data_IF_531884551286
#
_entry.id   IF_531884551286
#
_cell.length_a   1.000
_cell.length_b   1.000
_cell.length_c   1.000
_cell.angle_alpha   90.00
_cell.angle_beta   90.00
_cell.angle_gamma   90.00
#
_symmetry.space_group_name_H-M   'P 1'
#
loop_
_entity.id
_entity.type
_entity.pdbx_description
1 polymer ?
#
# COMPACT_ATOMS: atom_id res chain seq x y z
N UNK A 1 -9.45 7.59 -8.62
CA UNK A 1 -8.56 6.91 -7.60
C UNK A 1 -8.43 8.41 -7.09
N UNK A 2 -7.77 8.58 -5.50
CA UNK A 2 -7.48 9.51 -4.82
C UNK A 2 -5.74 9.36 -4.36
N UNK A 3 -5.51 10.38 -4.59
CA UNK A 3 -3.87 10.63 -4.04
C UNK A 3 -4.03 10.29 -2.70
N UNK A 4 -2.95 8.58 -1.81
CA UNK A 4 -3.46 8.82 -0.55
C UNK A 4 -1.77 9.51 -0.11
N UNK A 5 -0.38 9.37 -0.46
CA UNK A 5 0.70 9.60 0.09
C UNK A 5 1.72 8.44 -0.56
N UNK A 6 2.95 8.95 0.31
CA UNK A 6 4.25 7.50 -0.12
C UNK A 6 4.33 7.18 1.35
N UNK A 7 5.28 5.95 1.20
CA UNK A 7 6.11 5.15 1.59
C UNK A 7 7.12 4.55 1.40
N UNK A 8 8.15 4.48 1.74
CA UNK A 8 9.61 4.37 1.89
C UNK A 8 9.41 2.36 2.35
N UNK A 9 9.86 1.73 1.92
CA UNK A 9 9.96 0.22 2.51
C UNK A 9 10.92 -0.27 2.00
N UNK A 10 11.26 -2.05 3.35
CA UNK A 10 12.39 -2.57 3.06
C UNK A 10 11.30 -3.56 2.20
N UNK A 11 11.53 -4.00 0.94
CA UNK A 11 11.01 -5.00 0.46
C UNK A 11 11.25 -6.33 0.09
N UNK A 12 10.51 -7.44 0.89
CA UNK A 12 10.58 -8.85 1.36
C UNK A 12 10.50 -9.51 -0.21
N UNK A 13 11.21 -10.65 -0.52
CA UNK A 13 11.20 -11.10 -1.99
C UNK A 13 10.41 -12.29 -1.45
N UNK A 14 9.65 -12.96 -2.66
CA UNK A 14 8.51 -14.01 -2.57
C UNK A 14 9.01 -15.34 -1.03
N UNK A 15 8.16 -15.07 -0.14
CA UNK A 15 8.76 -16.36 0.61
C UNK A 15 8.53 -17.32 0.27
N UNK A 16 8.82 -18.65 0.99
CA UNK A 16 8.36 -20.11 0.18
C UNK A 16 7.51 -20.35 0.80
N UNK A 17 6.86 -19.79 1.81
CA UNK A 17 5.39 -20.38 2.11
C UNK A 17 4.53 -20.18 0.82
N UNK A 18 5.03 -18.59 0.09
CA UNK A 18 3.92 -18.15 -0.63
C UNK A 18 3.52 -19.17 -2.11
N UNK A 19 4.65 -19.66 -2.07
CA UNK A 19 4.92 -20.45 -2.99
C UNK A 19 4.18 -20.31 -4.71
N UNK A 20 4.47 -18.87 -5.07
CA UNK A 20 3.75 -18.74 -6.36
C UNK A 20 4.71 -18.28 -6.78
N UNK A 21 5.34 -19.36 -8.35
CA UNK A 21 6.64 -18.96 -8.99
C UNK A 21 6.57 -17.75 -9.69
N UNK A 22 5.60 -17.15 -10.27
CA UNK A 22 5.43 -15.69 -10.72
C UNK A 22 6.05 -14.79 -9.53
N UNK A 23 5.71 -14.73 -8.87
CA UNK A 23 6.20 -13.61 -7.83
C UNK A 23 7.62 -13.77 -7.39
N UNK A 24 8.38 -12.34 -7.59
CA UNK A 24 9.85 -12.16 -7.37
C UNK A 24 9.91 -11.78 -6.06
N UNK A 25 8.91 -10.54 -5.31
CA UNK A 25 8.97 -9.67 -4.56
C UNK A 25 7.59 -9.45 -3.93
N UNK A 26 7.61 -8.28 -3.15
CA UNK A 26 5.64 -7.97 -2.62
C UNK A 26 6.12 -6.53 -2.30
N UNK A 27 5.26 -6.20 -3.02
CA UNK A 27 5.08 -4.46 -3.23
C UNK A 27 3.64 -4.54 -2.52
N UNK A 28 3.38 -4.82 -1.22
CA UNK A 28 2.40 -4.82 -0.65
C UNK A 28 2.50 -3.30 0.23
N UNK A 29 0.79 -2.75 0.34
CA UNK A 29 1.02 -1.66 1.11
C UNK A 29 1.00 -1.73 2.63
N UNK A 30 0.28 -2.98 2.89
CA UNK A 30 0.87 -3.37 4.59
C UNK A 30 2.26 -3.32 4.76
N UNK A 31 2.65 -3.58 6.38
CA UNK A 31 4.11 -3.82 6.57
C UNK A 31 3.94 -5.27 7.26
N UNK A 32 3.04 -6.08 6.88
CA UNK A 32 3.32 -7.44 7.23
C UNK A 32 4.29 -8.28 6.44
N UNK A 33 4.89 -7.94 5.07
CA UNK A 33 5.72 -8.40 4.78
C UNK A 33 6.96 -7.80 4.41
N UNK A 34 6.33 -6.79 3.44
CA UNK A 34 7.51 -5.66 3.40
C UNK A 34 7.02 -4.82 4.15
N UNK A 35 8.43 -4.67 5.20
CA UNK A 35 8.28 -3.92 6.13
C UNK A 35 8.49 -1.87 5.74
N UNK A 36 8.05 -1.02 6.79
CA UNK A 36 8.13 0.44 6.34
C UNK A 36 9.72 0.75 6.56
N UNK A 37 10.21 1.55 5.81
CA UNK A 37 11.64 2.14 6.66
C UNK A 37 11.56 2.10 8.19
N UNK A 38 10.82 2.78 8.69
CA UNK A 38 11.13 3.13 10.23
C UNK A 38 9.81 3.04 10.94
N UNK A 39 9.82 3.01 12.22
CA UNK A 39 8.59 3.12 13.20
C UNK A 39 7.77 4.45 12.88
N UNK A 40 7.15 5.17 12.43
CA UNK A 40 7.07 6.58 12.33
C UNK A 40 5.89 7.28 13.07
N UNK A 41 4.68 6.39 14.22
CA UNK A 41 3.52 6.60 14.36
C UNK A 41 4.06 7.87 15.24
N UNK A 42 4.81 8.06 16.43
CA UNK A 42 4.91 9.06 16.89
C UNK A 42 5.81 10.37 16.89
N UNK A 43 6.25 10.32 15.61
CA UNK A 43 6.71 11.16 14.93
C UNK A 43 5.48 12.42 14.36
N UNK A 44 4.38 11.76 14.38
CA UNK A 44 3.13 12.63 13.73
C UNK A 44 3.34 13.94 12.81
N UNK A 45 3.98 13.32 11.76
CA UNK A 45 4.36 14.02 10.12
C UNK A 45 3.41 13.22 8.98
N UNK A 46 3.25 12.14 9.55
CA UNK A 46 2.29 11.45 8.55
C UNK A 46 1.06 12.43 8.19
N UNK A 47 0.33 12.15 7.37
CA UNK A 47 -1.09 12.40 7.01
C UNK A 47 -2.32 12.18 6.98
N UNK A 48 -4.02 12.41 6.90
CA UNK A 48 -4.58 11.76 7.52
C UNK A 48 -4.88 10.09 6.92
N UNK A 49 -4.14 9.64 6.04
CA UNK A 49 -4.20 8.58 5.22
C UNK A 49 -3.00 7.33 6.14
N UNK A 50 -2.34 8.35 6.85
CA UNK A 50 -1.28 7.14 7.51
C UNK A 50 0.18 7.04 6.88
N UNK A 51 0.19 7.88 6.11
CA UNK A 51 1.51 7.78 4.62
C UNK A 51 1.82 9.20 4.84
N UNK A 52 2.59 9.53 3.76
CA UNK A 52 3.28 10.58 4.01
C UNK A 52 3.04 11.97 2.50
N UNK A 53 2.86 12.68 2.87
CA UNK A 53 2.26 13.95 1.68
C UNK A 53 3.70 13.94 0.42
N UNK A 54 4.67 14.14 1.14
CA UNK A 54 5.95 13.71 0.00
C UNK A 54 7.25 13.05 0.56
N UNK A 55 7.97 12.49 -0.42
CA UNK A 55 9.05 11.70 -0.03
C UNK A 55 9.86 12.78 0.54
N UNK A 56 10.19 13.98 0.64
CA UNK A 56 10.89 14.91 1.43
C UNK A 56 10.61 14.76 3.17
N UNK A 57 9.96 14.25 3.42
CA UNK A 57 9.25 13.73 4.91
C UNK A 57 9.41 12.30 5.46
N UNK A 58 10.12 11.56 4.28
CA UNK A 58 10.34 9.99 4.44
C UNK A 58 12.22 10.63 4.68
N UNK A 59 12.56 11.35 3.83
CA UNK A 59 14.05 11.25 3.77
C UNK A 59 14.51 12.21 5.13
N UNK A 60 13.35 13.67 5.23
CA UNK A 60 13.74 14.12 6.57
C UNK A 60 13.63 13.16 8.27
N UNK A 61 12.72 12.17 7.64
CA UNK A 61 12.68 11.43 9.43
C UNK A 61 14.23 9.92 9.42
N UNK A 62 14.09 10.02 8.15
CA UNK A 62 14.94 8.66 8.10
C UNK A 62 16.29 9.29 8.75
N UNK A 63 16.68 10.53 8.26
CA UNK A 63 17.84 11.72 8.32
C UNK A 63 17.89 11.05 10.39
N UNK A 64 17.03 12.09 10.64
CA UNK A 64 16.48 12.09 12.14
C UNK A 64 16.51 11.05 12.83
N UNK A 65 16.47 9.95 12.45
CA UNK A 65 16.08 8.53 12.97
C UNK A 65 17.34 7.85 13.07
N UNK A 66 18.10 7.97 11.74
CA UNK A 66 20.02 7.28 11.37
C UNK A 66 19.48 6.50 11.17
N UNK A 67 17.91 6.05 10.07
CA UNK A 67 17.67 5.36 9.15
C UNK A 67 18.41 5.47 8.00
N UNK A 68 19.07 4.00 7.34
CA UNK A 68 19.47 3.94 5.63
C UNK A 68 18.04 3.56 5.06
N UNK A 69 17.94 4.39 3.78
CA UNK A 69 17.37 4.49 3.08
C UNK A 69 17.59 3.66 1.49
N UNK A 70 19.29 3.49 1.40
CA UNK A 70 19.66 2.84 0.40
C UNK A 70 18.85 1.87 0.05
N UNK A 71 18.59 0.65 0.74
CA UNK A 71 18.07 -0.74 0.78
C UNK A 71 16.75 -0.54 0.79
N UNK A 72 15.74 0.43 0.36
CA UNK A 72 14.40 0.98 0.49
C UNK A 72 13.99 1.11 -0.90
N UNK A 73 12.76 0.82 -0.97
CA UNK A 73 12.08 1.38 -2.37
C UNK A 73 11.37 2.05 -2.05
N UNK A 74 10.99 3.41 -2.60
CA UNK A 74 9.71 4.57 -2.34
C UNK A 74 8.58 4.64 -3.16
N UNK A 75 7.09 4.54 -2.68
CA UNK A 75 5.86 4.35 -3.36
C UNK A 75 5.40 5.50 -2.92
N UNK A 76 4.43 5.71 -4.04
CA UNK A 76 3.39 6.40 -4.48
C UNK A 76 1.81 5.79 -4.22
N UNK A 77 1.07 5.63 -3.23
CA UNK A 77 -0.43 5.05 -3.30
C UNK A 77 -1.61 6.20 -3.77
N UNK A 78 -2.53 5.46 -4.37
CA UNK A 78 -3.85 6.14 -4.51
C UNK A 78 -4.28 4.79 -4.52
N UNK A 79 -5.96 5.56 -3.79
CA UNK A 79 -6.76 4.47 -3.49
C UNK A 79 -8.03 4.75 -4.50
N UNK A 80 -9.00 3.58 -4.94
CA UNK A 80 -10.23 3.71 -5.03
C UNK A 80 -11.20 4.45 -4.05
N UNK A 81 -12.14 5.25 -4.30
CA UNK A 81 -12.73 6.41 -3.37
C UNK A 81 -13.73 5.87 -2.51
N UNK A 82 -14.02 4.63 -2.38
CA UNK A 82 -14.84 3.82 -1.75
C UNK A 82 -14.20 2.66 -1.12
N UNK A 83 -14.59 2.29 0.11
CA UNK A 83 -14.39 0.96 0.78
C UNK A 83 -15.33 -0.05 0.70
N UNK A 84 -14.88 -1.30 0.58
CA UNK A 84 -15.92 -2.84 0.42
C UNK A 84 -16.08 -3.06 2.34
N UNK A 85 -16.89 -3.14 2.71
CA UNK A 85 -17.58 -3.66 3.63
C UNK A 85 -18.09 -5.51 3.20
N UNK A 86 -17.03 -6.04 3.85
CA UNK A 86 -17.73 -7.39 3.12
C UNK A 86 -18.72 -7.91 4.05
N UNK A 87 -19.36 -7.51 5.31
CA UNK A 87 -20.38 -7.95 6.51
C UNK A 87 -21.81 -7.28 5.34
N UNK A 88 -21.86 -6.21 5.04
CA UNK A 88 -23.03 -5.50 4.20
C UNK A 88 -23.10 -5.76 2.84
N UNK A 89 -21.94 -6.32 2.17
CA UNK A 89 -21.36 -6.43 0.62
C UNK A 89 -21.27 -4.78 -0.26
N UNK A 90 -21.21 -4.01 0.71
CA UNK A 90 -21.58 -2.58 0.27
C UNK A 90 -20.47 -1.76 0.10
N UNK A 91 -20.17 -0.93 -0.77
CA UNK A 91 -19.08 0.29 -1.10
C UNK A 91 -19.66 1.23 -0.59
N UNK A 92 -18.83 1.86 0.19
CA UNK A 92 -18.94 3.15 0.78
C UNK A 92 -17.63 4.27 0.57
N UNK A 93 -18.21 5.31 0.40
CA UNK A 93 -16.80 6.37 0.66
C UNK A 93 -16.43 6.36 2.17
N UNK A 94 -14.95 6.26 2.21
CA UNK A 94 -13.68 7.19 3.16
C UNK A 94 -13.30 8.18 3.01
N UNK A 95 -13.05 8.74 4.19
CA UNK A 95 -12.41 9.71 4.16
C UNK A 95 -10.87 9.62 5.16
N UNK A 96 -9.87 10.58 4.67
CA UNK A 96 -8.66 10.77 5.32
C UNK A 96 -9.25 10.82 7.31
N UNK A 97 -8.30 10.89 8.41
CA UNK A 97 -7.94 11.54 9.39
C UNK A 97 -8.75 12.88 9.75
N UNK A 98 -9.24 13.39 10.12
CA UNK A 98 -10.43 14.93 9.72
C UNK A 98 -9.36 15.87 10.87
N UNK A 99 -8.55 15.38 12.03
CA UNK A 99 -7.56 16.11 12.14
C UNK A 99 -5.93 16.11 12.12
N UNK A 100 -5.77 15.51 11.29
CA UNK A 100 -4.58 15.63 10.46
C UNK A 100 -4.81 16.43 8.50
N UNK A 101 -4.15 17.40 8.81
CA UNK A 101 -3.83 17.85 7.15
C UNK A 101 -3.38 16.63 6.00
N UNK A 102 -3.68 16.89 5.19
CA UNK A 102 -3.65 15.69 3.47
C UNK A 102 -3.42 16.59 2.63
N UNK A 103 -2.11 17.18 2.27
CA UNK A 103 -1.87 17.93 1.07
C UNK A 103 -0.75 17.15 0.10
N UNK A 104 -1.15 16.32 -0.07
CA UNK A 104 -0.14 15.05 -1.15
C UNK A 104 0.16 15.70 -2.25
N UNK A 105 1.44 16.09 -2.45
CA UNK A 105 2.26 16.09 -3.76
C UNK A 105 2.52 14.95 -4.58
N UNK A 106 1.59 14.82 -6.09
CA UNK A 106 1.81 14.14 -6.92
C UNK A 106 2.98 13.57 -7.34
N UNK A 107 3.27 12.94 -7.53
CA UNK A 107 4.87 12.28 -8.18
C UNK A 107 5.20 13.03 -10.25
N UNK A 108 5.70 13.58 -10.38
CA UNK A 108 6.35 14.29 -11.56
C UNK A 108 5.82 12.55 -12.50
N UNK A 109 6.65 11.82 -11.92
CA UNK A 109 6.63 10.14 -12.89
C UNK A 109 6.67 9.22 -11.77
N UNK A 110 5.85 8.30 -12.23
CA UNK A 110 5.89 7.08 -11.64
C UNK A 110 5.25 5.71 -12.41
N UNK A 111 5.96 5.00 -12.04
CA UNK A 111 5.52 3.42 -13.20
C UNK A 111 4.41 2.80 -11.63
N UNK A 112 3.32 2.52 -13.17
CA UNK A 112 2.19 1.45 -12.07
C UNK A 112 2.27 -0.04 -12.34
N UNK A 113 2.86 -0.33 -10.60
CA UNK A 113 3.14 -1.54 -10.66
C UNK A 113 1.96 -2.63 -10.30
N UNK A 114 1.29 -2.17 -10.36
CA UNK A 114 -0.29 -2.90 -9.71
C UNK A 114 -0.95 -2.26 -8.89
N UNK A 115 -2.13 -3.49 -8.22
CA UNK A 115 -3.50 -3.19 -7.20
C UNK A 115 -3.27 -4.04 -6.50
N UNK A 116 -2.85 -3.40 -4.97
CA UNK A 116 -3.22 -4.37 -3.64
C UNK A 116 -4.63 -4.42 -3.12
N UNK A 117 -5.28 -4.88 -2.61
CA UNK A 117 -6.37 -5.20 -1.85
C UNK A 117 -5.88 -5.09 -0.11
N UNK A 118 -6.42 -4.27 0.46
CA UNK A 118 -5.78 -3.97 1.46
C UNK A 118 -7.02 -3.99 2.85
N UNK A 119 -6.65 -4.59 3.86
CA UNK A 119 -7.86 -4.03 4.80
C UNK A 119 -7.52 -3.40 6.27
N UNK A 120 -8.35 -2.38 6.19
CA UNK A 120 -8.08 -1.26 7.55
C UNK A 120 -9.19 -1.45 8.97
N UNK A 121 -7.60 -1.78 9.87
CA UNK A 121 -8.49 -1.18 11.27
C UNK A 121 -8.43 0.06 11.70
N UNK A 122 -9.27 0.91 12.17
CA UNK A 122 -9.27 1.38 13.07
C UNK A 122 -9.76 2.65 12.06
N UNK A 123 -10.44 2.60 10.90
CA UNK A 123 -10.50 3.30 9.52
C UNK A 123 -9.20 3.76 8.81
N UNK A 124 -7.71 4.36 9.50
CA UNK A 124 -6.66 4.94 8.39
C UNK A 124 -5.68 4.06 8.37
N UNK A 125 -5.42 3.01 9.34
CA UNK A 125 -4.21 2.47 9.22
C UNK A 125 -4.87 1.12 8.12
N UNK A 126 -3.29 0.92 7.30
CA UNK A 126 -2.99 -0.16 6.70
C UNK A 126 -3.39 -1.21 7.93
N UNK A 127 -4.07 -2.45 7.68
CA UNK A 127 -3.22 -3.58 9.01
C UNK A 127 -2.70 -4.74 7.88
N UNK A 128 -3.67 -4.93 6.61
CA UNK A 128 -2.92 -6.62 5.91
C UNK A 128 -3.21 -6.18 4.74
N UNK A 129 -2.27 -6.74 3.42
CA UNK A 129 -2.50 -7.11 2.19
C UNK A 129 -2.86 -8.87 1.95
N UNK A 130 -3.57 -8.71 2.06
CA UNK A 130 -4.03 -9.97 1.97
C UNK A 130 -3.33 -11.20 1.10
N UNK A 131 -3.16 -10.72 -0.20
CA UNK A 131 -2.24 -11.44 -1.63
C UNK A 131 -1.34 -11.68 -1.28
N UNK A 132 -0.61 -11.13 -0.01
CA UNK A 132 0.98 -11.74 0.20
C UNK A 132 0.43 -12.70 1.64
N UNK A 133 0.10 -11.81 2.92
CA UNK A 133 -0.04 -12.20 4.29
C UNK A 133 -1.10 -13.04 4.54
N UNK A 134 -1.95 -13.71 3.45
CA UNK A 134 -2.84 -14.55 3.43
C UNK A 134 -2.70 -15.76 2.57
N UNK A 135 -1.99 -15.76 1.78
CA UNK A 135 -1.71 -16.49 0.75
C UNK A 135 -2.65 -15.91 -0.35
N UNK A 136 -3.57 -15.61 -0.28
CA UNK A 136 -4.37 -15.05 -1.64
C UNK A 136 -4.13 -14.89 -2.81
N UNK A 137 -2.79 -14.59 -3.06
CA UNK A 137 -1.81 -14.65 -4.61
C UNK A 137 -2.06 -16.54 -4.86
N UNK A 138 -2.43 -17.39 -4.53
CA UNK A 138 -1.87 -18.48 -4.56
C UNK A 138 -2.98 -18.90 -5.00
N UNK A 139 -4.84 -17.98 -5.18
CA UNK A 139 -5.61 -18.85 -5.59
C UNK A 139 -6.39 -17.59 -6.85
N UNK A 140 -5.45 -16.37 -7.00
CA UNK A 140 -5.64 -15.32 -7.84
C UNK A 140 -4.56 -14.73 -9.12
N UNK A 141 -4.38 -14.62 -9.71
CA UNK A 141 -3.42 -14.41 -10.89
C UNK A 141 -3.11 -12.61 -10.34
N UNK A 142 -1.43 -12.83 -9.85
CA UNK A 142 -0.88 -11.78 -9.84
C UNK A 142 0.21 -11.56 -10.43
N UNK A 143 0.82 -10.58 -10.47
CA UNK A 143 2.12 -10.11 -11.48
C UNK A 143 3.39 -10.36 -10.41
N UNK A 144 4.30 -9.90 -10.69
CA UNK A 144 6.11 -10.62 -10.16
C UNK A 144 5.62 -10.02 -8.63
N UNK A 145 5.13 -8.65 -9.09
CA UNK A 145 4.98 -8.12 -7.14
C UNK A 145 4.08 -8.55 -6.44
N UNK A 146 3.36 -9.58 -6.74
CA UNK A 146 2.05 -9.89 -5.46
C UNK A 146 0.80 -9.14 -5.59
N UNK A 147 0.71 -7.74 -6.67
CA UNK A 147 -0.51 -7.70 -7.47
C UNK A 147 -0.95 -7.93 -7.89
N UNK A 148 -2.18 -7.50 -8.59
CA UNK A 148 -3.48 -7.79 -9.60
C UNK A 148 -2.95 -6.53 -10.73
N UNK A 149 -2.77 -7.19 -11.68
CA UNK A 149 -2.41 -6.55 -12.88
C UNK A 149 -3.15 -5.30 -12.80
N UNK A 150 -4.75 -5.64 -12.90
CA UNK A 150 -5.45 -4.15 -13.47
C UNK A 150 -6.42 -3.99 -11.91
N UNK A 151 -7.32 -2.70 -12.40
CA UNK A 151 -8.17 -2.77 -10.95
C UNK A 151 -9.42 -3.64 -11.20
N UNK A 152 -9.67 -3.99 -12.36
CA UNK A 152 -11.25 -4.99 -12.54
C UNK A 152 -11.09 -5.87 -12.27
N UNK A 153 -9.64 -6.36 -12.14
CA UNK A 153 -9.27 -7.74 -11.18
C UNK A 153 -9.61 -7.64 -9.92
N UNK A 154 -8.90 -6.86 -9.01
CA UNK A 154 -8.84 -6.37 -7.98
C UNK A 154 -10.16 -6.07 -7.58
N UNK A 155 -11.03 -5.82 -8.24
CA UNK A 155 -12.53 -5.12 -7.97
C UNK A 155 -13.47 -6.11 -7.69
N UNK A 156 -13.11 -7.36 -8.87
CA UNK A 156 -14.01 -8.28 -9.25
C UNK A 156 -13.53 -9.40 -7.92
N UNK A 157 -12.30 -9.51 -7.65
CA UNK A 157 -12.07 -10.20 -6.78
C UNK A 157 -12.68 -9.90 -5.36
N UNK A 158 -12.90 -8.86 -5.26
CA UNK A 158 -13.22 -7.72 -3.50
C UNK A 158 -14.86 -8.47 -3.48
N UNK A 159 -15.47 -8.25 -5.01
CA UNK A 159 -16.64 -8.36 -5.04
C UNK A 159 -17.44 -9.91 -5.06
N UNK A 160 -16.20 -10.88 -5.37
CA UNK A 160 -16.48 -12.44 -5.15
C UNK A 160 -16.42 -12.68 -3.60
N UNK A 161 -15.59 -12.22 -3.30
CA UNK A 161 -15.30 -12.93 -1.57
C UNK A 161 -14.16 -13.29 -1.54
N UNK A 162 -13.24 -13.02 -2.30
CA UNK A 162 -11.75 -13.77 -2.42
C UNK A 162 -11.25 -13.76 -0.87
N UNK A 163 -11.49 -12.50 0.01
CA UNK A 163 -10.91 -12.12 0.80
C UNK A 163 -12.05 -12.76 1.84
N UNK A 164 -13.08 -13.12 2.05
CA UNK A 164 -14.12 -12.94 3.80
C UNK A 164 -13.46 -13.86 4.31
N UNK A 165 -12.36 -14.81 3.90
CA UNK A 165 -11.26 -15.51 5.18
C UNK A 165 -9.72 -15.37 5.81
N UNK A 166 -9.60 -13.83 5.10
CA UNK A 166 -8.84 -13.62 5.80
C UNK A 166 -8.57 -11.79 6.64
N UNK A 167 -7.55 -11.22 6.66
CA UNK A 167 -7.95 -10.26 8.05
C UNK A 167 -9.60 -9.57 7.98
N UNK A 168 -9.89 -8.78 8.87
CA UNK A 168 -11.57 -8.39 8.73
C UNK A 168 -11.29 -6.95 8.01
N UNK A 169 -12.37 -6.89 6.84
CA UNK A 169 -12.25 -5.53 6.68
C UNK A 169 -12.60 -4.27 7.01
N UNK A 170 -12.90 -3.28 6.98
CA UNK A 170 -13.40 -3.03 5.22
C UNK A 170 -12.00 -3.29 4.27
N UNK A 171 -12.17 -3.46 3.07
CA UNK A 171 -11.17 -3.73 2.36
C UNK A 171 -11.37 -2.56 1.34
N UNK A 172 -9.85 -2.13 0.70
CA UNK A 172 -9.66 -0.91 0.06
C UNK A 172 -8.68 -1.26 -1.23
N UNK A 173 -8.83 -0.89 -2.55
CA UNK A 173 -8.45 -1.29 -3.61
C UNK A 173 -7.08 -0.61 -3.90
N UNK A 174 -5.70 -0.30 -3.96
CA UNK A 174 -4.93 0.74 -3.65
C UNK A 174 -3.95 0.53 -5.30
N UNK A 175 -3.42 1.11 -6.07
CA UNK A 175 -2.90 1.23 -6.89
C UNK A 175 -1.35 1.72 -6.00
N UNK A 176 -0.10 0.49 -6.56
CA UNK A 176 0.55 0.56 -5.98
C UNK A 176 2.34 1.39 -7.09
N UNK A 177 2.68 2.56 -7.20
CA UNK A 177 3.42 3.17 -8.20
C UNK A 177 4.92 3.25 -7.36
N UNK A 178 5.67 2.84 -8.53
CA UNK A 178 7.25 2.93 -7.53
C UNK A 178 7.09 4.45 -8.45
N UNK A 179 8.04 5.60 -7.85
CA UNK A 179 8.91 6.56 -8.43
C UNK A 179 10.21 6.15 -8.68
N UNK A 180 10.59 6.83 -9.89
CA UNK A 180 12.30 7.00 -10.63
C UNK A 180 12.47 8.04 -9.48
N UNK A 181 13.97 8.05 -9.66
CA UNK A 181 14.67 9.08 -8.38
C UNK A 181 14.69 10.33 -8.80
N UNK A 182 14.29 11.25 -7.99
CA UNK A 182 13.58 12.55 -8.14
C UNK A 182 14.96 13.20 -9.32
N UNK A 183 14.54 13.66 -10.36
CA UNK A 183 15.30 13.94 -11.45
C UNK A 183 16.25 15.45 -10.81
N UNK A 184 17.49 15.17 -10.71
CA UNK A 184 18.20 15.68 -10.22
C UNK A 184 18.65 16.84 -11.28
N UNK A 185 18.16 17.93 -11.48
CA UNK A 185 18.10 18.63 -12.29
C UNK A 185 19.13 19.50 -11.81
N UNK A 186 20.33 19.34 -12.86
CA UNK A 186 21.92 19.99 -12.27
C UNK A 186 21.75 21.52 -12.84
#
# INVERSE_FOLDING_TARGET
>A
MRPLGYMAKKIATSPHWLNVDQVADIYSVSACISVNFADYIDDWKHNGYWVFDSPDIIEELARTKGVDLSATTVFYYEAYEVEYDETTRQWSAFAPEPSLTTDVREPVSGHLEGFDVVSFWSRTSPECSPLSCCSVAKDVAVNAHCLFATFDEAKAAVERGLFDNTEPGPFRILAVYTIGEPSTTA
#
